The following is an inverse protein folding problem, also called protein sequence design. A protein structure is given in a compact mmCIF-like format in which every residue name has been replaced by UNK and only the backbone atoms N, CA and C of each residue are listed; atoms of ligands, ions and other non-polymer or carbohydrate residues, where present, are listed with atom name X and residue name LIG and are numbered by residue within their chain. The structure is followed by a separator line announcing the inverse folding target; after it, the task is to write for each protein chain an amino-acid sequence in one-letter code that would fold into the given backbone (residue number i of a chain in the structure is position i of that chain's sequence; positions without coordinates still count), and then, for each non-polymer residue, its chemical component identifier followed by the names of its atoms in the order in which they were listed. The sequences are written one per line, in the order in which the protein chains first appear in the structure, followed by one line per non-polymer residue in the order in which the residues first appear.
data_IF_176438562072
#
_entry.id   IF_176438562072
#
_cell.length_a   1.000
_cell.length_b   1.000
_cell.length_c   1.000
_cell.angle_alpha   90.00
_cell.angle_beta   90.00
_cell.angle_gamma   90.00
#
_symmetry.space_group_name_H-M   'P 1'
#
loop_
_entity.id
_entity.type
_entity.pdbx_description
1 polymer ?
#
# COMPACT_ATOMS: atom_id res chain seq x y z
N UNK A 1 -24.00 -7.79 2.67
CA UNK A 1 -22.75 -8.53 2.78
C UNK A 1 -22.17 -9.82 3.18
N UNK A 2 -22.27 -10.69 1.74
CA UNK A 2 -21.59 -11.76 2.16
C UNK A 2 -20.47 -12.47 2.63
N UNK A 3 -20.17 -13.22 3.10
CA UNK A 3 -18.80 -13.83 3.64
C UNK A 3 -17.97 -14.21 2.89
N UNK A 4 -16.55 -13.04 3.13
CA UNK A 4 -15.50 -13.43 1.91
C UNK A 4 -14.46 -14.13 3.10
N UNK A 5 -14.88 -14.90 3.88
CA UNK A 5 -14.36 -15.94 4.76
C UNK A 5 -14.63 -17.54 3.92
N UNK A 6 -15.59 -17.34 2.57
CA UNK A 6 -15.12 -18.85 1.80
C UNK A 6 -13.28 -18.88 1.60
N UNK A 7 -13.09 -20.16 2.88
CA UNK A 7 -11.74 -20.82 3.10
C UNK A 7 -11.37 -20.71 1.28
N UNK A 8 -10.50 -20.29 0.93
CA UNK A 8 -9.33 -20.05 -0.35
C UNK A 8 -8.72 -21.31 -0.36
N UNK A 9 -9.77 -22.51 -0.86
CA UNK A 9 -9.32 -23.69 -0.44
C UNK A 9 -7.59 -24.03 -2.21
N UNK A 10 -7.22 -23.11 -2.18
CA UNK A 10 -6.48 -23.24 -3.33
C UNK A 10 -5.77 -21.86 -3.41
N UNK A 11 -4.52 -21.89 -1.82
CA UNK A 11 -3.98 -20.23 -1.86
C UNK A 11 -2.38 -20.87 -1.55
N UNK A 12 -1.46 -19.67 -2.26
CA UNK A 12 -0.39 -19.46 -2.01
C UNK A 12 -0.24 -18.78 -1.05
N UNK A 13 0.99 -19.40 0.13
CA UNK A 13 1.43 -18.27 0.85
C UNK A 13 2.64 -16.93 -0.14
N UNK A 14 2.07 -15.91 0.20
CA UNK A 14 2.77 -14.73 -0.58
C UNK A 14 4.52 -14.71 -0.28
N UNK A 15 4.95 -14.85 0.74
CA UNK A 15 5.92 -15.53 1.18
C UNK A 15 6.93 -16.79 0.34
N UNK A 16 6.06 -17.60 -0.39
CA UNK A 16 6.34 -18.50 -1.20
C UNK A 16 6.66 -17.80 -2.03
N UNK A 17 6.26 -17.04 -2.99
CA UNK A 17 6.33 -16.87 -4.53
C UNK A 17 7.64 -15.67 -4.49
N UNK A 18 8.53 -16.13 -5.70
CA UNK A 18 9.48 -15.62 -5.70
C UNK A 18 9.74 -13.80 -6.61
N UNK A 19 10.39 -13.38 -6.74
CA UNK A 19 10.46 -11.60 -7.05
C UNK A 19 9.55 -11.20 -8.02
N UNK A 20 9.68 -12.15 -9.02
CA UNK A 20 8.82 -12.22 -10.64
C UNK A 20 7.26 -12.16 -10.38
N UNK A 21 7.21 -13.70 -9.59
CA UNK A 21 5.94 -13.81 -8.97
C UNK A 21 4.82 -12.60 -8.54
N UNK A 22 5.53 -12.14 -7.30
CA UNK A 22 5.09 -11.09 -6.51
C UNK A 22 4.76 -9.68 -7.92
N UNK A 23 5.88 -9.41 -8.65
CA UNK A 23 6.24 -7.92 -9.21
C UNK A 23 5.00 -8.72 -10.62
N UNK A 24 4.95 -9.52 -10.95
CA UNK A 24 3.52 -9.87 -12.17
C UNK A 24 2.48 -9.78 -11.56
N UNK A 25 2.24 -9.98 -10.32
CA UNK A 25 0.84 -10.34 -9.59
C UNK A 25 0.63 -8.67 -9.28
N UNK A 26 1.39 -7.81 -9.12
CA UNK A 26 1.08 -6.54 -8.89
C UNK A 26 0.56 -5.88 -9.82
N UNK A 27 1.38 -5.90 -11.04
CA UNK A 27 1.64 -4.94 -12.38
C UNK A 27 -0.03 -5.71 -12.87
N UNK A 28 -0.26 -6.79 -12.68
CA UNK A 28 -1.56 -7.22 -13.16
C UNK A 28 -2.74 -6.67 -12.48
N UNK A 29 -2.72 -6.88 -11.50
CA UNK A 29 -3.93 -6.21 -10.27
C UNK A 29 -4.12 -4.84 -11.07
N UNK A 30 -2.95 -3.64 -11.08
CA UNK A 30 -2.97 -2.80 -11.35
C UNK A 30 -3.19 -2.31 -12.95
N UNK A 31 -3.37 -2.97 -13.53
CA UNK A 31 -3.58 -3.15 -15.03
C UNK A 31 -5.26 -3.34 -14.89
N UNK A 32 -5.83 -4.70 -13.81
CA UNK A 32 -6.77 -5.11 -14.07
C UNK A 32 -7.63 -3.53 -13.71
N UNK A 33 -7.47 -2.88 -12.09
CA UNK A 33 -7.76 -1.45 -11.88
C UNK A 33 -8.04 -0.77 -12.92
N UNK A 34 -7.08 -0.44 -14.02
CA UNK A 34 -6.76 0.38 -15.14
C UNK A 34 -7.98 0.44 -16.25
N UNK A 35 -8.48 -0.88 -16.24
CA UNK A 35 -9.07 -1.31 -17.47
C UNK A 35 -10.75 -0.91 -17.30
N UNK A 36 -11.30 -0.67 -16.03
CA UNK A 36 -12.52 -0.28 -15.47
C UNK A 36 -12.78 1.10 -15.70
N UNK A 37 -11.29 1.83 -15.92
CA UNK A 37 -11.12 3.37 -15.58
C UNK A 37 -10.89 3.87 -16.50
N UNK A 38 -10.51 3.19 -18.23
CA UNK A 38 -10.48 3.75 -19.69
C UNK A 38 -8.75 4.83 -19.26
N UNK A 39 -8.30 4.98 -18.84
CA UNK A 39 -7.04 5.65 -18.59
C UNK A 39 -5.83 5.12 -20.02
N UNK A 40 -5.47 6.30 -20.10
CA UNK A 40 -4.46 6.41 -21.34
C UNK A 40 -2.97 5.50 -20.37
N UNK A 41 -3.09 5.73 -18.92
CA UNK A 41 -1.82 5.19 -18.02
C UNK A 41 -1.82 3.34 -18.74
N UNK A 42 -2.62 2.71 -18.74
CA UNK A 42 -2.99 1.45 -19.06
C UNK A 42 -1.89 0.95 -20.61
N UNK A 43 -1.77 1.99 -21.32
CA UNK A 43 -0.88 1.86 -22.54
C UNK A 43 0.30 1.70 -22.37
N UNK A 44 0.66 3.19 -21.45
CA UNK A 44 2.14 2.83 -20.83
C UNK A 44 1.90 1.45 -19.95
N UNK A 45 1.90 1.16 -19.33
CA UNK A 45 1.90 0.13 -18.26
C UNK A 45 2.20 -1.74 -19.31
N UNK A 46 1.14 -1.51 -19.90
CA UNK A 46 1.50 -2.29 -21.19
C UNK A 46 2.60 -2.45 -22.12
N UNK A 47 2.81 -1.01 -22.03
CA UNK A 47 3.96 -0.42 -23.29
C UNK A 47 5.47 -1.31 -22.38
N UNK A 48 5.29 -0.70 -21.02
CA UNK A 48 6.32 -1.28 -20.09
C UNK A 48 6.70 -2.47 -20.24
N UNK A 49 5.40 -2.95 -19.44
CA UNK A 49 5.69 -4.73 -19.96
C UNK A 49 6.40 -5.05 -21.06
N UNK A 50 5.95 -4.93 -22.07
CA UNK A 50 5.89 -5.21 -23.72
C UNK A 50 7.50 -5.14 -24.29
N UNK A 51 8.08 -4.11 -23.14
CA UNK A 51 9.68 -3.88 -24.02
C UNK A 51 10.86 -4.28 -23.03
N UNK A 52 10.16 -4.60 -21.61
CA UNK A 52 11.55 -5.09 -20.69
C UNK A 52 11.36 -6.55 -21.08
N UNK A 53 10.53 -7.17 -21.45
CA UNK A 53 10.32 -8.45 -21.97
C UNK A 53 10.58 -9.29 -23.36
N UNK A 54 11.28 -7.64 -24.12
CA UNK A 54 11.61 -7.84 -25.61
C UNK A 54 12.68 -8.56 -25.94
N UNK A 55 14.10 -7.83 -24.36
CA UNK A 55 15.23 -7.88 -24.63
C UNK A 55 15.88 -8.82 -23.74
N UNK A 56 15.44 -9.73 -23.66
CA UNK A 56 16.06 -11.12 -23.04
C UNK A 56 16.77 -11.27 -21.60
N UNK A 57 17.14 -9.99 -21.32
CA UNK A 57 17.61 -9.48 -19.72
C UNK A 57 16.54 -9.89 -18.65
N UNK A 58 17.44 -11.06 -18.21
CA UNK A 58 16.64 -11.25 -16.83
C UNK A 58 17.10 -10.18 -15.70
N UNK A 59 15.90 -9.63 -15.33
CA UNK A 59 15.43 -9.13 -14.03
C UNK A 59 15.02 -7.91 -14.98
N UNK A 60 13.84 -7.43 -15.12
CA UNK A 60 13.00 -6.49 -15.28
C UNK A 60 13.00 -5.37 -14.35
N UNK A 61 13.54 -4.41 -14.80
CA UNK A 61 13.84 -2.70 -14.19
C UNK A 61 12.68 -2.19 -14.10
N UNK A 62 11.16 -2.38 -13.08
CA UNK A 62 10.47 -1.35 -13.43
C UNK A 62 10.66 0.10 -13.04
N UNK A 63 9.94 0.77 -13.31
CA UNK A 63 10.12 2.13 -12.79
C UNK A 63 10.40 2.27 -11.46
N UNK A 64 11.46 2.70 -10.57
CA UNK A 64 11.63 2.68 -8.87
C UNK A 64 9.97 3.24 -8.56
N UNK A 65 9.25 2.45 -8.02
CA UNK A 65 8.40 2.98 -7.22
C UNK A 65 8.98 4.04 -5.84
N UNK A 66 8.43 4.80 -5.02
CA UNK A 66 8.84 5.74 -4.03
C UNK A 66 9.25 3.99 -3.14
N UNK A 67 10.16 4.26 -2.65
CA UNK A 67 10.95 3.05 -1.65
C UNK A 67 10.80 3.57 -0.73
N UNK A 68 10.16 2.59 0.35
CA UNK A 68 9.78 2.79 1.89
C UNK A 68 11.00 2.94 2.49
N UNK A 69 11.21 3.83 3.43
CA UNK A 69 12.48 3.81 4.27
C UNK A 69 12.46 2.95 5.20
N UNK A 70 13.58 1.61 5.16
CA UNK A 70 13.16 0.53 6.57
C UNK A 70 12.93 1.23 8.00
N UNK A 71 13.72 2.25 7.96
CA UNK A 71 13.74 2.40 9.50
C UNK A 71 12.44 2.65 10.11
N UNK A 72 11.25 3.24 9.37
CA UNK A 72 10.27 2.79 9.50
C UNK A 72 9.59 2.17 10.71
N UNK A 73 10.08 0.34 10.23
CA UNK A 73 9.59 -0.32 11.26
C UNK A 73 10.00 -0.27 12.59
N UNK A 74 11.38 0.36 12.66
CA UNK A 74 12.07 0.67 13.73
C UNK A 74 11.38 2.03 14.54
N UNK A 75 10.98 2.62 14.16
CA UNK A 75 10.03 3.34 15.01
C UNK A 75 8.72 3.24 15.05
N UNK A 76 7.97 2.49 14.17
CA UNK A 76 7.05 1.67 14.44
C UNK A 76 6.46 0.96 16.33
N UNK A 77 8.19 0.25 16.43
CA UNK A 77 8.29 -0.30 17.03
C UNK A 77 8.71 0.41 18.50
N UNK A 78 9.47 1.26 18.63
CA UNK A 78 9.43 2.37 19.47
C UNK A 78 8.51 2.91 20.30
N UNK A 79 7.25 3.08 18.98
CA UNK A 79 6.15 3.98 19.88
C UNK A 79 5.14 2.28 20.49
N UNK A 80 5.38 1.35 19.48
CA UNK A 80 4.46 -0.08 20.18
C UNK A 80 4.85 -0.04 21.83
N UNK A 81 6.05 0.09 22.23
CA UNK A 81 6.92 -0.04 23.30
C UNK A 81 7.44 1.06 24.37
N UNK A 82 6.23 2.07 23.88
CA UNK A 82 6.35 2.82 24.87
C UNK A 82 4.99 3.45 25.60
N UNK A 83 4.35 3.70 26.64
CA UNK A 83 3.23 3.94 27.00
C UNK A 83 2.36 4.22 26.33
N UNK A 84 0.81 3.67 26.61
CA UNK A 84 -0.33 3.53 25.40
C UNK A 84 -0.63 5.52 25.38
N UNK A 85 -0.32 6.39 26.37
CA UNK A 85 -0.66 7.63 26.70
C UNK A 85 0.18 8.53 25.21
N UNK A 86 1.09 7.85 24.86
CA UNK A 86 1.79 8.53 23.49
C UNK A 86 0.75 8.76 22.38
N UNK A 87 -0.33 8.06 22.36
CA UNK A 87 -1.52 8.20 21.44
C UNK A 87 -1.81 9.95 21.19
N UNK A 88 -2.01 10.52 22.37
CA UNK A 88 -1.86 11.75 22.19
C UNK A 88 -1.18 12.79 21.18
N UNK A 89 -0.43 12.36 20.71
CA UNK A 89 0.87 12.80 19.59
C UNK A 89 -0.04 12.96 18.12
N UNK A 90 -0.87 11.48 18.15
CA UNK A 90 -1.52 11.00 17.02
C UNK A 90 -2.58 11.79 16.98
N UNK A 91 -3.08 12.50 17.65
CA UNK A 91 -4.28 13.27 17.98
C UNK A 91 -3.41 14.91 18.12
N UNK A 92 -2.73 15.35 18.27
CA UNK A 92 -2.09 16.87 18.11
C UNK A 92 -0.92 17.05 17.71
N UNK A 93 -0.70 16.42 16.54
CA UNK A 93 0.35 16.36 15.73
C UNK A 93 1.10 17.78 15.79
N UNK A 94 2.59 17.30 15.73
CA UNK A 94 3.41 18.37 15.25
C UNK A 94 3.51 19.00 14.00
N UNK A 95 4.35 20.24 13.09
CA UNK A 95 4.63 20.88 12.14
C UNK A 95 5.48 19.26 11.49
N UNK A 96 5.06 18.45 10.51
CA UNK A 96 5.73 17.91 9.57
C UNK A 96 7.20 17.76 9.46
N UNK A 97 8.34 16.94 9.26
CA UNK A 97 9.22 17.40 8.54
C UNK A 97 9.14 17.74 7.01
N UNK A 98 10.18 18.53 6.83
CA UNK A 98 10.37 18.27 5.11
C UNK A 98 11.52 17.39 5.05
N UNK A 99 11.82 17.18 3.69
CA UNK A 99 12.66 16.53 3.23
C UNK A 99 14.21 16.28 3.85
N UNK A 100 15.11 17.74 4.21
CA UNK A 100 15.96 17.80 4.34
C UNK A 100 16.24 17.30 5.79
N UNK A 101 14.89 18.00 6.86
CA UNK A 101 14.72 17.69 8.06
C UNK A 101 14.46 15.95 8.50
N UNK A 102 13.79 15.47 7.48
CA UNK A 102 14.15 13.67 7.03
C UNK A 102 15.41 12.87 6.88
N UNK A 103 15.98 14.20 6.18
CA UNK A 103 17.27 13.27 5.97
C UNK A 103 18.30 13.42 7.30
N UNK A 104 18.26 14.91 8.08
CA UNK A 104 19.28 14.33 9.00
C UNK A 104 18.64 13.64 9.79
N UNK A 105 17.61 13.13 10.16
CA UNK A 105 17.23 12.70 11.38
C UNK A 105 17.36 11.33 10.58
N UNK A 106 17.31 10.60 10.07
CA UNK A 106 17.32 9.41 9.19
C UNK A 106 19.48 8.95 9.58
N UNK A 107 20.19 9.85 8.75
CA UNK A 107 21.74 10.19 9.20
C UNK A 107 21.97 9.86 10.31
N UNK A 108 21.38 10.71 11.25
CA UNK A 108 21.78 10.94 12.80
C UNK A 108 21.38 9.60 13.24
N UNK A 109 20.15 8.76 13.09
CA UNK A 109 19.74 7.77 13.33
C UNK A 109 20.72 6.38 12.88
N UNK A 110 21.27 6.89 12.05
CA UNK A 110 22.34 5.22 11.32
C UNK A 110 23.54 5.49 11.80
N UNK A 111 23.58 6.80 12.63
CA UNK A 111 25.27 6.91 13.43
C UNK A 111 25.19 6.47 14.50
N UNK A 112 23.92 7.10 15.03
CA UNK A 112 24.09 7.02 16.76
C UNK A 112 22.87 5.90 17.25
N UNK A 113 21.75 5.40 16.55
CA UNK A 113 21.06 4.70 16.67
C UNK A 113 19.28 5.53 17.36
N UNK A 114 18.17 5.14 17.02
CA UNK A 114 17.01 5.64 17.27
C UNK A 114 17.10 6.43 18.74
N UNK A 115 17.30 5.24 20.06
CA UNK A 115 17.43 5.53 21.06
C UNK A 115 17.76 7.23 21.49
N UNK A 116 18.59 7.76 20.48
CA UNK A 116 18.40 9.38 21.03
C UNK A 116 17.51 10.44 21.15
N UNK A 117 16.50 10.18 20.46
CA UNK A 117 15.01 10.47 20.39
C UNK A 117 14.27 10.33 21.04
N UNK A 118 13.18 11.81 21.61
CA UNK A 118 12.12 11.33 22.41
C UNK A 118 11.18 10.68 21.74
N UNK A 119 10.67 10.00 22.35
CA UNK A 119 9.08 9.57 21.76
C UNK A 119 8.60 9.94 20.70
N UNK A 120 8.07 11.69 21.16
CA UNK A 120 7.35 13.02 20.16
C UNK A 120 8.48 12.72 18.87
N UNK A 121 9.72 12.88 19.14
CA UNK A 121 10.21 13.01 17.62
C UNK A 121 10.66 11.88 16.45
N UNK A 122 10.36 10.90 17.32
CA UNK A 122 9.87 9.33 16.72
C UNK A 122 9.04 9.51 16.40
N UNK A 123 8.02 9.55 16.94
CA UNK A 123 6.53 9.79 16.49
C UNK A 123 6.36 11.32 14.94
N UNK A 124 6.85 12.02 15.19
CA UNK A 124 6.43 13.04 13.81
C UNK A 124 7.24 12.81 12.88
N UNK A 125 8.47 12.26 12.87
CA UNK A 125 9.67 11.63 11.87
C UNK A 125 8.92 10.17 11.37
N UNK A 126 8.17 9.30 11.91
CA UNK A 126 7.15 8.45 11.21
C UNK A 126 6.24 8.58 10.40
N UNK A 127 5.74 10.24 10.84
CA UNK A 127 4.45 10.42 10.46
C UNK A 127 4.52 10.98 8.73
N UNK A 128 5.91 11.71 9.25
CA UNK A 128 6.80 12.58 8.52
C UNK A 128 7.06 11.88 6.90
N UNK A 129 7.84 10.39 7.12
CA UNK A 129 8.00 9.48 6.37
C UNK A 129 7.23 9.25 5.84
N UNK A 130 6.08 8.64 6.28
CA UNK A 130 5.16 7.75 5.36
C UNK A 130 4.51 8.92 4.62
N UNK A 131 4.32 9.85 5.03
CA UNK A 131 3.45 11.29 3.96
C UNK A 131 4.78 11.60 3.06
N UNK A 132 6.01 11.64 3.37
CA UNK A 132 6.42 11.77 1.97
C UNK A 132 6.43 10.65 1.36
N UNK A 133 6.24 9.09 1.50
CA UNK A 133 6.02 8.17 0.45
C UNK A 133 4.65 8.50 -0.33
N UNK A 134 3.73 9.37 0.17
CA UNK A 134 2.47 9.53 -0.35
C UNK A 134 1.61 8.67 -0.04
N UNK A 135 1.87 8.15 1.17
CA UNK A 135 0.62 7.15 1.75
C UNK A 135 1.07 5.76 1.01
N UNK A 136 0.08 4.92 1.84
CA UNK A 136 -0.25 3.19 1.65
C UNK A 136 -0.81 3.23 0.41
N UNK A 137 -2.10 4.06 -0.05
CA UNK A 137 -2.87 4.12 -0.64
C UNK A 137 -2.55 5.25 -1.72
N UNK A 138 -1.01 5.19 -2.48
CA UNK A 138 -0.82 5.73 -3.05
C UNK A 138 -1.34 5.98 -4.89
N UNK A 139 -0.87 7.28 -5.25
CA UNK A 139 -1.80 8.00 -6.13
C UNK A 139 -2.37 6.54 -7.28
N UNK A 140 -1.76 5.87 -8.27
CA UNK A 140 -1.96 4.74 -8.57
C UNK A 140 -2.86 4.05 -8.22
N UNK A 141 -3.26 4.15 -7.21
CA UNK A 141 -4.39 3.16 -5.91
C UNK A 141 -5.35 4.01 -6.26
N UNK A 142 -5.28 5.36 -5.09
CA UNK A 142 -5.75 5.93 -4.51
C UNK A 142 -7.25 6.42 -6.03
N UNK A 143 -6.57 6.99 -6.55
CA UNK A 143 -7.68 7.84 -7.61
C UNK A 143 -8.32 6.86 -8.59
N UNK A 144 -8.09 5.47 -8.77
CA UNK A 144 -8.76 4.41 -9.51
C UNK A 144 -9.80 4.17 -8.84
N UNK A 145 -9.13 4.17 -7.13
CA UNK A 145 -10.91 3.93 -6.02
C UNK A 145 -11.38 5.13 -5.88
N UNK A 146 -10.95 6.08 -5.56
CA UNK A 146 -11.69 7.23 -5.39
C UNK A 146 -12.81 7.37 -6.74
N UNK A 147 -12.45 6.96 -7.98
CA UNK A 147 -13.27 7.15 -9.38
C UNK A 147 -14.18 5.99 -9.14
N UNK A 148 -13.70 4.88 -8.71
CA UNK A 148 -14.73 3.62 -8.81
C UNK A 148 -16.14 4.14 -7.71
N UNK A 149 -15.54 4.77 -6.36
CA UNK A 149 -16.36 4.75 -5.56
C UNK A 149 -17.35 6.05 -5.72
N UNK A 150 -16.60 6.87 -5.80
CA UNK A 150 -17.50 8.61 -5.76
C UNK A 150 -17.84 9.08 -7.07
N UNK A 151 -17.18 9.24 -8.08
CA UNK A 151 -17.81 9.17 -9.75
C UNK A 151 -17.95 8.62 -10.24
N UNK A 152 -18.30 7.01 -10.73
CA UNK A 152 -18.95 6.35 -11.16
C UNK A 152 -19.36 4.86 -10.41
N UNK A 153 -20.29 5.33 -9.41
CA UNK A 153 -20.49 4.48 -8.37
C UNK A 153 -21.11 2.86 -8.86
N UNK A 154 -20.72 1.78 -8.52
CA UNK A 154 -21.12 0.34 -9.26
C UNK A 154 -20.57 -0.49 -7.97
N UNK A 155 -21.48 -1.15 -7.46
CA UNK A 155 -20.85 -1.84 -6.52
C UNK A 155 -20.50 -3.35 -6.91
N UNK A 156 -20.72 -3.59 -8.03
CA UNK A 156 -19.50 -4.64 -8.73
C UNK A 156 -18.14 -4.25 -9.28
N UNK A 157 -18.33 -3.04 -9.41
CA UNK A 157 -16.55 -1.78 -9.96
C UNK A 157 -15.96 -2.39 -8.49
N UNK A 158 -17.09 -1.75 -7.45
CA UNK A 158 -15.90 -0.97 -5.65
C UNK A 158 -15.34 -3.16 -5.82
N UNK A 159 -16.60 -4.17 -5.61
CA UNK A 159 -16.02 -5.55 -4.98
C UNK A 159 -14.69 -6.13 -5.92
N UNK A 160 -14.86 -5.60 -7.36
CA UNK A 160 -13.46 -5.81 -8.06
C UNK A 160 -12.16 -5.08 -7.77
N UNK A 161 -12.59 -3.85 -7.48
CA UNK A 161 -11.60 -3.03 -7.67
C UNK A 161 -10.93 -3.10 -6.04
N UNK A 162 -11.62 -3.53 -4.82
CA UNK A 162 -10.82 -3.62 -3.58
C UNK A 162 -10.45 -5.29 -3.87
N UNK A 163 -10.87 -6.29 -4.47
CA UNK A 163 -10.27 -7.38 -4.65
C UNK A 163 -9.32 -7.47 -5.36
N UNK A 164 -8.44 -6.87 -6.44
CA UNK A 164 -7.32 -6.30 -7.20
C UNK A 164 -6.37 -5.58 -6.29
N UNK A 165 -7.14 -4.86 -5.77
CA UNK A 165 -5.98 -3.35 -5.13
C UNK A 165 -4.91 -4.81 -3.72
N UNK A 166 -6.08 -5.37 -2.82
CA UNK A 166 -4.99 -5.99 -1.89
C UNK A 166 -4.46 -6.89 -2.59
N UNK A 167 -3.89 -7.53 -3.93
CA UNK A 167 -2.64 -7.80 -4.59
C UNK A 167 -1.67 -6.84 -5.27
N UNK A 168 -1.78 -5.41 -5.05
CA UNK A 168 -1.32 -4.27 -5.93
C UNK A 168 -0.75 -3.74 -4.86
N UNK A 169 -0.57 -4.16 -3.62
CA UNK A 169 0.30 -3.94 -2.78
C UNK A 169 1.87 -4.67 -2.54
N UNK A 170 2.87 -3.47 -2.87
CA UNK A 170 3.95 -4.70 -2.37
C UNK A 170 4.47 -5.07 -1.07
N UNK A 171 5.78 -6.00 -0.76
CA UNK A 171 5.48 -6.56 0.62
C UNK A 171 5.79 -5.41 1.83
N UNK A 172 7.02 -4.91 1.35
CA UNK A 172 6.61 -3.52 2.51
C UNK A 172 5.96 -2.76 2.62
N UNK A 173 4.88 -2.21 1.92
CA UNK A 173 3.63 -1.61 2.37
C UNK A 173 2.47 -2.62 2.75
N UNK A 174 2.43 -4.10 2.71
CA UNK A 174 1.66 -5.14 2.99
C UNK A 174 2.00 -5.11 4.80
N UNK A 175 3.24 -5.43 4.76
CA UNK A 175 4.02 -4.83 6.48
C UNK A 175 3.56 -4.20 7.20
N UNK A 176 3.78 -2.63 6.44
CA UNK A 176 3.61 -1.31 6.70
C UNK A 176 2.25 -1.38 7.34
N UNK A 177 0.63 -1.71 6.58
CA UNK A 177 -0.66 -2.10 6.82
C UNK A 177 -0.45 -2.79 8.45
N UNK A 178 0.31 -3.58 8.36
CA UNK A 178 -0.12 -5.09 9.58
C UNK A 178 0.49 -4.41 10.89
N UNK A 179 2.07 -3.32 11.02
CA UNK A 179 2.64 -2.72 11.67
C UNK A 179 1.62 -1.93 12.38
N UNK A 180 1.33 -0.22 11.09
CA UNK A 180 0.46 0.10 11.19
C UNK A 180 -0.94 0.15 12.16
N UNK A 181 -1.42 -0.94 12.10
CA UNK A 181 -2.53 -1.30 12.73
C UNK A 181 -2.43 -1.88 14.20
N UNK A 182 -1.36 -2.88 13.93
CA UNK A 182 -0.58 -3.29 15.40
C UNK A 182 -0.23 -1.79 16.36
N UNK A 183 0.22 -0.89 15.99
CA UNK A 183 0.58 0.23 16.64
C UNK A 183 -0.78 1.08 17.25
N UNK A 184 -1.82 1.22 15.95
CA UNK A 184 -2.86 1.96 16.27
C UNK A 184 -3.62 1.36 17.49
N UNK A 185 -3.85 -0.02 17.32
CA UNK A 185 -4.67 -1.72 18.60
C UNK A 185 -3.74 -0.88 20.12
N UNK A 186 -2.47 -1.33 20.08
CA UNK A 186 -1.70 -0.71 21.22
C UNK A 186 -2.17 0.94 21.55
N UNK A 187 -2.14 1.74 20.82
CA UNK A 187 -2.27 2.95 21.33
C UNK A 187 -3.79 3.29 21.48
N UNK A 188 -4.45 2.92 21.02
CA UNK A 188 -6.44 2.71 21.66
C UNK A 188 -6.13 2.04 22.86
N UNK A 189 -5.33 1.24 23.28
CA UNK A 189 -5.50 0.21 24.22
C UNK A 189 -6.71 -0.88 24.24
N UNK A 190 -7.17 -1.44 23.10
CA UNK A 190 -7.81 -2.23 22.31
C UNK A 190 -9.43 -1.51 22.51
N UNK A 191 -9.32 0.16 22.71
CA UNK A 191 -10.42 0.59 22.44
C UNK A 191 -10.91 1.13 21.06
N UNK A 192 -12.17 0.10 20.85
CA UNK A 192 -12.56 0.59 19.22
C UNK A 192 -13.08 2.10 18.74
N UNK A 193 -13.47 2.74 20.04
CA UNK A 193 -13.88 4.06 19.61
C UNK A 193 -12.53 4.97 19.67
N UNK A 194 -11.67 4.63 20.37
CA UNK A 194 -10.23 5.09 20.15
C UNK A 194 -9.46 5.26 19.06
N UNK A 195 -9.64 3.38 19.15
CA UNK A 195 -9.26 3.44 17.57
C UNK A 195 -9.33 4.18 16.48
N UNK A 196 -10.86 3.97 16.11
CA UNK A 196 -11.68 4.54 15.11
C UNK A 196 -11.02 6.30 15.00
N UNK A 197 -10.57 6.35 15.67
CA UNK A 197 -10.74 8.43 16.16
C UNK A 197 -9.55 8.07 15.62
N UNK A 198 -8.40 7.59 16.39
CA UNK A 198 -6.80 7.71 15.43
C UNK A 198 -6.86 7.15 14.37
N UNK A 199 -7.83 6.58 13.66
CA UNK A 199 -7.69 5.83 12.46
C UNK A 199 -8.39 7.52 11.16
N UNK A 200 -8.99 8.32 11.76
CA UNK A 200 -9.61 9.51 11.42
C UNK A 200 -8.81 9.98 11.08
N UNK A 201 -8.01 10.56 12.44
CA UNK A 201 -7.14 11.47 12.50
C UNK A 201 -5.72 11.50 11.71
N UNK A 202 -5.86 10.28 11.39
CA UNK A 202 -4.08 9.35 10.91
C UNK A 202 -4.28 9.49 9.45
N UNK A 203 -5.89 9.24 8.90
CA UNK A 203 -6.09 8.64 7.43
C UNK A 203 -5.19 9.48 6.27
N UNK A 204 -4.50 10.42 6.61
CA UNK A 204 -3.49 10.80 5.21
C UNK A 204 -2.16 9.93 5.60
N UNK A 205 -2.10 9.74 6.50
CA UNK A 205 -0.48 8.21 6.53
C UNK A 205 -1.11 7.39 5.86
N UNK A 206 -2.35 7.22 5.07
CA UNK A 206 -2.66 5.87 4.69
C UNK A 206 -2.96 6.82 3.21
N UNK A 207 -3.21 7.58 2.63
CA UNK A 207 -3.83 8.40 1.95
C UNK A 207 -3.33 9.04 1.25
N UNK A 208 -2.84 9.88 -0.01
CA UNK A 208 -2.21 10.91 -0.65
C UNK A 208 -2.96 12.14 -0.44
N UNK A 209 -2.35 12.99 -0.46
CA UNK A 209 -2.69 14.44 -0.35
C UNK A 209 -3.22 14.71 -2.13
N UNK A 210 -4.46 14.77 -2.19
CA UNK A 210 -5.07 14.84 -3.51
C UNK A 210 -6.66 15.74 -3.22
N UNK A 211 -7.12 16.38 -4.32
CA UNK A 211 -8.49 16.99 -4.15
C UNK A 211 -9.84 16.39 -3.87
N UNK A 212 -9.54 15.16 -4.19
CA UNK A 212 -10.61 13.53 -4.28
C UNK A 212 -10.73 13.09 -2.78
N UNK A 213 -9.72 12.94 -1.65
CA UNK A 213 -9.87 12.67 -0.23
C UNK A 213 -10.04 13.84 0.69
N UNK A 214 -11.12 14.31 0.97
CA UNK A 214 -11.71 15.60 1.72
C UNK A 214 -12.27 15.30 3.30
N UNK A 215 -12.41 15.88 4.30
CA UNK A 215 -13.40 15.50 5.06
C UNK A 215 -14.22 14.88 5.09
N UNK A 216 -14.91 15.54 4.13
CA UNK A 216 -16.40 14.95 4.10
C UNK A 216 -15.94 13.30 3.22
N UNK A 217 -15.38 12.02 3.15
CA UNK A 217 -15.32 11.56 2.51
C UNK A 217 -14.46 10.55 3.99
N UNK A 218 -13.62 10.82 4.70
CA UNK A 218 -12.57 10.35 5.80
C UNK A 218 -13.56 9.41 6.36
N UNK A 219 -15.01 8.98 6.58
CA UNK A 219 -15.74 8.31 7.19
C UNK A 219 -15.15 6.89 6.83
N UNK A 220 -15.59 7.16 5.07
CA UNK A 220 -15.32 6.14 4.23
C UNK A 220 -13.62 5.32 3.92
N UNK A 221 -12.47 6.59 3.93
CA UNK A 221 -11.26 5.91 4.39
C UNK A 221 -11.03 5.52 5.05
N UNK A 222 -11.44 5.95 6.51
CA UNK A 222 -11.46 5.13 7.47
C UNK A 222 -11.69 3.82 7.24
N UNK A 223 -12.98 3.31 6.96
CA UNK A 223 -13.65 1.99 6.67
C UNK A 223 -12.82 1.37 5.84
N UNK A 224 -12.47 1.96 4.54
CA UNK A 224 -11.53 1.07 4.10
C UNK A 224 -10.16 0.71 4.64
N UNK A 225 -9.45 1.75 5.53
CA UNK A 225 -8.25 1.21 6.32
C UNK A 225 -8.94 0.11 7.11
N UNK A 226 -9.87 0.07 7.80
CA UNK A 226 -10.10 -1.04 8.62
C UNK A 226 -10.62 -2.47 7.29
N UNK A 227 -10.93 -2.51 6.40
CA UNK A 227 -11.09 -3.23 5.37
C UNK A 227 -9.41 -4.16 5.03
N UNK A 228 -8.71 -3.03 4.85
CA UNK A 228 -7.61 -3.60 3.97
C UNK A 228 -6.93 -4.44 5.51
N UNK A 229 -6.56 -3.39 6.73
CA UNK A 229 -6.26 -3.61 8.13
C UNK A 229 -6.77 -5.06 8.35
N UNK A 230 -7.76 -5.70 7.83
CA UNK A 230 -8.73 -6.81 8.60
C UNK A 230 -8.32 -8.21 6.97
N UNK A 231 -7.45 -7.44 6.12
CA UNK A 231 -7.19 -8.35 5.03
C UNK A 231 -6.18 -9.09 4.79
N UNK A 232 -6.39 -10.48 4.57
CA UNK A 232 -5.29 -11.89 4.65
C UNK A 232 -4.21 -11.45 3.60
N UNK A 233 -3.32 -10.74 4.06
CA UNK A 233 -2.22 -9.98 2.88
C UNK A 233 -1.12 -11.52 2.35
N UNK A 234 -1.19 -12.62 3.73
CA UNK A 234 -0.11 -13.79 3.65
C UNK A 234 -0.42 -14.68 2.93
N UNK A 235 -2.08 -14.77 1.46
CA UNK A 235 -2.27 -15.83 1.11
C UNK A 235 -2.52 -15.02 -0.62
N UNK A 236 -2.42 -15.79 -1.08
CA UNK A 236 -2.76 -15.42 -3.27
C UNK A 236 -3.48 -16.53 -3.74
N UNK A 237 -4.97 -16.11 -4.25
CA UNK A 237 -5.38 -17.40 -5.00
C UNK A 237 -4.50 -17.73 -6.36
N UNK A 238 -4.41 -19.43 -5.87
CA UNK A 238 -3.78 -20.33 -7.33
C UNK A 238 -3.98 -19.48 -8.17
N UNK A 239 -5.49 -19.45 -8.78
CA UNK A 239 -6.15 -19.02 -10.30
C UNK A 239 -5.63 -17.71 -10.10
N UNK A 240 -5.72 -17.02 -9.47
CA UNK A 240 -5.21 -15.44 -9.93
C UNK A 240 -3.77 -15.09 -10.25
N UNK A 241 -2.59 -16.05 -9.78
CA UNK A 241 -1.32 -15.80 -10.12
C UNK A 241 -1.37 -17.03 -11.01
N UNK A 242 -1.80 -17.93 -11.37
CA UNK A 242 -1.96 -18.73 -13.10
C UNK A 242 -2.52 -17.36 -14.12
N UNK A 243 -3.62 -16.84 -14.33
CA UNK A 243 -4.04 -15.34 -14.65
C UNK A 243 -3.27 -14.82 -14.85
N UNK A 244 -2.19 -14.34 -13.89
CA UNK A 244 -1.26 -13.15 -14.08
C UNK A 244 0.26 -13.86 -14.95
N UNK A 245 0.47 -14.83 -14.60
CA UNK A 245 1.52 -15.50 -15.72
C UNK A 245 1.22 -15.90 -16.79
N UNK A 246 -0.01 -16.41 -17.27
CA UNK A 246 -0.30 -16.59 -18.57
C UNK A 246 -1.08 -15.69 -19.73
N UNK A 247 -1.36 -14.59 -18.87
CA UNK A 247 -0.94 -12.88 -19.78
C UNK A 247 0.10 -12.74 -19.75
N UNK A 248 0.82 -12.99 -18.95
CA UNK A 248 2.29 -12.47 -19.09
C UNK A 248 2.62 -13.16 -20.76
N UNK A 249 2.77 -14.46 -20.53
CA UNK A 249 3.40 -15.58 -22.11
C UNK A 249 2.70 -15.18 -22.80
N UNK A 250 0.91 -15.11 -23.13
CA UNK A 250 0.11 -14.78 -24.32
C UNK A 250 0.93 -13.23 -24.85
N UNK A 251 1.64 -12.33 -23.70
CA UNK A 251 2.21 -10.59 -24.28
C UNK A 251 2.98 -10.99 -24.94
N UNK A 252 4.02 -12.05 -24.52
CA UNK A 252 4.96 -12.25 -25.17
C UNK A 252 5.07 -12.69 -26.07
N UNK A 253 4.42 -13.74 -26.11
CA UNK A 253 4.37 -14.91 -27.43
C UNK A 253 3.35 -14.13 -29.08
N UNK A 254 2.93 -13.38 -28.44
CA UNK A 254 2.14 -12.02 -29.23
C UNK A 254 3.11 -11.51 -30.16
N UNK A 255 3.98 -10.76 -29.56
CA UNK A 255 5.09 -10.31 -29.84
C UNK A 255 6.29 -10.85 -30.87
N UNK A 256 6.55 -11.96 -30.33
CA UNK A 256 7.32 -12.92 -31.13
C UNK A 256 6.70 -13.33 -32.18
N UNK A 257 5.66 -12.85 -32.72
CA UNK A 257 5.17 -13.29 -34.17
C UNK A 257 4.95 -11.74 -34.75
N UNK A 258 5.01 -10.52 -33.88
CA UNK A 258 4.93 -9.61 -34.55
C UNK A 258 6.29 -9.18 -35.33
N UNK A 259 7.43 -10.00 -34.87
CA UNK A 259 9.20 -9.38 -35.37
C UNK A 259 9.63 -10.40 -36.42
N UNK A 260 8.66 -10.67 -37.17
CA UNK A 260 8.94 -11.42 -38.70
C UNK A 260 8.31 -10.44 -39.46
#
# INVERSE_FOLDING_TARGET
MANLTQKEENSIPYWKLNANEKEFLYYYCLTKMEKINQQTRYKKIKCFLAKNLCCGKQQIKFPKSKRLEPIIFELIERVVNSEPTVAYLFFHREKLLDNDGIRLYIDTIKQYGVDIYQIKEIANLLISLIKVYDGLFHRELAYPLHKAMFMKPNGKNIEFFLYYMRFAFTEDERKLFTELRRMFIYLSNNNSSIYRSLLIENVDMYFPECSYFTKSNVNTQAKLIDYFNDFNFHSVPEELLKKANDKLHTMILKKSRNIK
#
